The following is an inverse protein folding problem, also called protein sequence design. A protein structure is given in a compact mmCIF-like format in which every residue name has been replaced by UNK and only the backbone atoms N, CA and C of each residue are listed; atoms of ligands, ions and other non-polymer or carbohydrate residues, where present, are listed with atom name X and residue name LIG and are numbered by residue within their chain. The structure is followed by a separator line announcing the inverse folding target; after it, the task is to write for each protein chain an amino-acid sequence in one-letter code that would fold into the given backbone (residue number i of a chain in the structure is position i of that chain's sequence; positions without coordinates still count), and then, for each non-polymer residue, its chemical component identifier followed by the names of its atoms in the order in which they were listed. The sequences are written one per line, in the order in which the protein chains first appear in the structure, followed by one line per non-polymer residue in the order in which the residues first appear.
data_IF_955902190650
#
_entry.id   IF_955902190650
#
_cell.length_a   1.000
_cell.length_b   1.000
_cell.length_c   1.000
_cell.angle_alpha   90.00
_cell.angle_beta   90.00
_cell.angle_gamma   90.00
#
_symmetry.space_group_name_H-M   'P 1'
#
loop_
_entity.id
_entity.type
_entity.pdbx_description
1 polymer ?
#
# COMPACT_ATOMS: atom_id res chain seq x y z
N UNK A 1 23.29 -1.95 16.28
CA UNK A 1 23.06 -1.58 15.24
C UNK A 1 24.47 -1.05 14.16
N UNK A 2 25.47 -0.88 15.06
CA UNK A 2 26.83 -1.04 14.30
C UNK A 2 26.85 -2.28 13.36
N UNK A 3 26.33 -3.69 14.38
CA UNK A 3 26.65 -5.09 13.31
C UNK A 3 25.92 -4.93 12.52
N UNK A 4 24.78 -4.19 11.90
CA UNK A 4 24.19 -4.46 10.65
C UNK A 4 24.46 -3.33 9.58
N UNK A 5 25.63 -2.31 10.32
CA UNK A 5 26.50 -1.39 9.60
C UNK A 5 27.41 -2.13 9.18
N UNK A 6 27.82 -3.15 10.17
CA UNK A 6 29.73 -3.76 9.49
C UNK A 6 29.32 -4.93 8.87
N UNK A 7 28.15 -5.62 9.13
CA UNK A 7 28.12 -6.78 7.69
C UNK A 7 27.22 -6.68 6.83
N UNK A 8 26.47 -5.57 6.74
CA UNK A 8 26.04 -5.15 5.80
C UNK A 8 25.86 -3.90 4.66
N UNK A 9 27.01 -2.96 5.36
CA UNK A 9 26.82 -1.82 5.01
C UNK A 9 25.57 -0.88 5.43
N UNK A 10 24.39 -1.09 5.92
CA UNK A 10 23.54 0.17 6.52
C UNK A 10 24.08 0.71 7.62
N UNK A 11 23.66 2.31 6.97
CA UNK A 11 23.79 3.17 8.00
C UNK A 11 22.79 3.50 8.48
N UNK A 12 22.95 3.54 9.66
CA UNK A 12 20.96 4.22 10.17
C UNK A 12 20.89 5.65 10.25
N UNK A 13 20.09 6.09 10.07
CA UNK A 13 20.05 7.15 10.19
C UNK A 13 18.97 7.34 10.90
N UNK A 14 19.52 8.66 12.24
CA UNK A 14 18.59 8.74 13.11
C UNK A 14 17.91 10.15 13.29
N UNK A 15 16.52 10.23 13.42
CA UNK A 15 16.03 11.67 13.27
C UNK A 15 15.88 12.21 14.50
N UNK A 16 15.55 13.35 14.99
CA UNK A 16 16.00 13.56 16.01
C UNK A 16 14.24 13.56 16.93
N UNK A 17 13.60 13.42 18.42
CA UNK A 17 12.48 13.28 18.91
C UNK A 17 12.03 14.78 17.92
N UNK A 18 10.66 14.23 18.85
CA UNK A 18 9.40 15.59 17.98
C UNK A 18 9.82 16.36 16.66
N UNK A 19 10.30 15.90 15.60
CA UNK A 19 10.79 16.19 14.14
C UNK A 19 9.72 15.40 13.26
N UNK A 20 8.51 15.74 13.46
CA UNK A 20 7.20 15.41 12.20
C UNK A 20 7.96 15.99 10.74
N UNK A 21 8.44 17.02 10.83
CA UNK A 21 8.42 17.13 9.23
C UNK A 21 9.30 16.50 8.58
N UNK A 22 10.58 16.19 9.30
CA UNK A 22 11.49 15.20 8.75
C UNK A 22 10.70 13.90 8.24
N UNK A 23 9.48 13.07 9.53
CA UNK A 23 9.20 11.85 9.19
C UNK A 23 8.00 11.81 8.23
N UNK A 24 7.18 13.21 7.96
CA UNK A 24 5.81 13.16 7.99
C UNK A 24 5.83 12.46 6.76
N UNK A 25 6.59 12.24 5.57
CA UNK A 25 6.45 11.66 4.26
C UNK A 25 6.46 9.79 5.02
N UNK A 26 6.86 9.83 5.62
CA UNK A 26 7.17 8.09 5.99
C UNK A 26 5.93 7.71 7.25
N UNK A 27 5.21 8.49 7.75
CA UNK A 27 4.25 8.69 8.73
C UNK A 27 3.18 8.33 7.92
N UNK A 28 2.72 9.56 7.03
CA UNK A 28 1.38 9.75 6.02
C UNK A 28 1.67 8.31 5.37
N UNK A 29 2.71 7.53 4.68
CA UNK A 29 2.68 6.83 3.82
C UNK A 29 2.22 5.07 4.78
N UNK A 30 2.39 5.62 6.23
CA UNK A 30 2.17 4.55 7.32
C UNK A 30 0.74 4.28 7.44
N UNK A 31 0.46 5.63 7.52
CA UNK A 31 -1.32 6.23 7.65
C UNK A 31 -2.15 5.38 6.70
N UNK A 32 -1.69 5.78 5.67
CA UNK A 32 -2.92 5.50 4.58
C UNK A 32 -2.72 4.20 4.15
N UNK A 33 -1.53 2.61 4.27
CA UNK A 33 -1.37 1.11 4.44
C UNK A 33 -2.72 0.89 6.04
N UNK A 34 -2.55 1.57 6.86
CA UNK A 34 -2.81 1.54 8.13
C UNK A 34 -4.58 1.25 7.84
N UNK A 35 -4.83 2.56 7.55
CA UNK A 35 -6.30 2.58 7.08
C UNK A 35 -6.78 1.71 6.36
N UNK A 36 -6.07 1.26 4.96
CA UNK A 36 -6.72 0.59 3.83
C UNK A 36 -6.35 -1.04 4.54
N UNK A 37 -5.13 -1.06 5.51
CA UNK A 37 -5.73 -2.93 6.45
C UNK A 37 -6.75 -2.67 6.60
N UNK A 38 -7.12 -1.86 8.05
CA UNK A 38 -8.45 -1.52 8.61
C UNK A 38 -10.28 -1.75 7.47
N UNK A 39 -9.84 -1.28 6.64
CA UNK A 39 -11.00 -1.29 5.46
C UNK A 39 -11.07 -2.84 4.57
N UNK A 40 -9.69 -3.33 4.50
CA UNK A 40 -10.09 -4.17 3.66
C UNK A 40 -10.18 -5.50 4.87
N UNK A 41 -9.98 -5.43 6.37
CA UNK A 41 -10.81 -6.45 7.11
C UNK A 41 -11.90 -5.85 7.44
N UNK A 42 -12.43 -5.04 6.72
CA UNK A 42 -13.85 -4.86 7.13
C UNK A 42 -14.33 -3.81 8.77
N UNK A 43 -13.22 -3.18 9.14
CA UNK A 43 -13.28 -2.97 10.66
C UNK A 43 -12.57 -3.88 11.72
N UNK A 44 -12.54 -5.29 11.00
CA UNK A 44 -12.27 -6.10 12.10
C UNK A 44 -10.41 -5.90 12.22
N UNK A 45 -9.88 -5.44 13.47
CA UNK A 45 -8.58 -5.40 13.81
C UNK A 45 -7.91 -6.77 13.77
N UNK A 46 -8.45 -7.78 14.02
CA UNK A 46 -7.88 -9.15 14.45
C UNK A 46 -7.44 -9.86 13.34
N UNK A 47 -8.17 -9.34 11.94
CA UNK A 47 -8.56 -9.87 10.87
C UNK A 47 -7.14 -9.32 9.53
N UNK A 48 -6.56 -8.33 10.27
CA UNK A 48 -5.63 -6.92 9.71
C UNK A 48 -4.31 -8.22 9.26
N UNK A 49 -4.07 -9.43 9.39
CA UNK A 49 -2.72 -10.31 8.71
C UNK A 49 -3.56 -11.21 7.70
N UNK A 50 -4.40 -11.38 7.66
CA UNK A 50 -4.68 -12.02 6.29
C UNK A 50 -4.77 -11.44 5.08
N UNK A 51 -5.42 -9.99 5.37
CA UNK A 51 -5.22 -8.98 4.15
C UNK A 51 -4.32 -8.55 4.17
N UNK A 52 -3.45 -8.32 4.80
CA UNK A 52 -2.06 -7.78 4.51
C UNK A 52 -1.42 -7.72 3.24
N UNK A 53 -1.33 -9.08 2.82
CA UNK A 53 -0.37 -9.42 1.42
C UNK A 53 -0.77 -8.89 0.31
N UNK A 54 -2.70 -8.89 0.20
CA UNK A 54 -3.38 -8.46 -0.68
C UNK A 54 -3.00 -6.94 -0.71
N UNK A 55 -3.53 -5.90 0.53
CA UNK A 55 -3.01 -4.79 0.61
C UNK A 55 -1.82 -4.22 0.37
N UNK A 56 -0.49 -4.70 0.50
CA UNK A 56 0.48 -4.67 -0.15
C UNK A 56 0.81 -4.68 -1.52
N UNK A 57 -0.10 -5.36 -2.01
CA UNK A 57 0.12 -5.43 -3.74
C UNK A 57 -0.89 -4.70 -4.07
N UNK A 58 -1.89 -4.22 -3.66
CA UNK A 58 -2.51 -3.03 -4.10
C UNK A 58 -1.62 -2.23 -4.22
N UNK A 59 -1.46 -1.78 -2.70
CA UNK A 59 -0.08 -0.30 -2.82
C UNK A 59 0.52 -0.30 -4.26
N UNK A 60 1.31 -1.49 -4.23
CA UNK A 60 2.24 -1.55 -5.12
C UNK A 60 1.80 -1.32 -6.44
N UNK A 61 0.78 -1.81 -6.60
CA UNK A 61 0.14 -1.52 -8.25
C UNK A 61 -0.81 -0.56 -8.36
N UNK A 62 -1.08 0.42 -7.41
CA UNK A 62 -2.21 1.59 -7.52
C UNK A 62 -0.76 2.53 -7.74
N UNK A 63 -1.17 3.42 -8.83
CA UNK A 63 -0.62 4.60 -9.03
C UNK A 63 -0.64 5.87 -8.14
N UNK A 64 0.52 6.26 -7.47
CA UNK A 64 0.17 7.48 -6.44
C UNK A 64 0.43 8.44 -6.94
N UNK A 65 -0.46 9.33 -6.66
CA UNK A 65 -0.90 10.84 -7.60
C UNK A 65 0.47 11.88 -7.21
N UNK A 66 1.91 11.96 -6.12
CA UNK A 66 3.05 12.24 -6.30
C UNK A 66 3.61 11.50 -7.81
N UNK A 67 3.77 10.65 -8.26
CA UNK A 67 4.74 9.88 -8.98
C UNK A 67 4.41 9.90 -10.41
N UNK A 68 2.92 9.69 -10.53
CA UNK A 68 2.42 9.66 -11.75
C UNK A 68 2.35 7.96 -12.30
N UNK A 69 3.18 7.59 -11.42
CA UNK A 69 2.81 5.99 -11.82
C UNK A 69 2.36 5.21 -10.72
N UNK A 70 2.60 3.87 -10.87
CA UNK A 70 2.43 2.74 -9.56
C UNK A 70 4.43 2.85 -9.48
N UNK A 71 3.86 1.95 -7.86
CA UNK A 71 5.68 2.08 -7.34
C UNK A 71 6.20 0.85 -7.89
N UNK A 72 5.27 -0.51 -8.36
CA UNK A 72 5.47 -1.21 -9.03
C UNK A 72 6.38 -0.91 -10.40
N UNK A 73 5.74 -0.21 -11.32
CA UNK A 73 6.37 0.32 -12.55
C UNK A 73 7.75 1.02 -12.22
N UNK A 74 7.51 2.35 -10.90
CA UNK A 74 8.44 2.87 -11.05
C UNK A 74 10.21 2.17 -10.18
N UNK A 75 10.00 0.88 -10.05
CA UNK A 75 10.81 -0.14 -9.95
C UNK A 75 11.22 -0.62 -10.93
N UNK A 76 10.59 -1.59 -11.69
CA UNK A 76 10.62 -2.60 -12.31
C UNK A 76 10.54 -1.70 -13.88
N UNK A 77 10.27 -0.76 -14.07
CA UNK A 77 9.72 0.03 -15.86
C UNK A 77 8.45 -0.87 -16.50
N UNK A 78 7.64 -2.04 -15.95
CA UNK A 78 6.85 -2.65 -15.99
C UNK A 78 5.41 -2.31 -15.82
N UNK A 79 4.30 -2.34 -16.37
CA UNK A 79 3.21 -2.67 -15.58
C UNK A 79 2.86 -3.87 -14.92
N UNK A 80 2.70 -3.95 -13.99
CA UNK A 80 2.12 -5.18 -13.71
C UNK A 80 0.69 -5.39 -14.30
N UNK A 81 0.66 -6.99 -14.59
CA UNK A 81 -0.47 -7.61 -15.18
C UNK A 81 -1.77 -8.21 -13.89
N UNK A 82 -2.72 -7.70 -13.37
CA UNK A 82 -3.17 -7.70 -12.59
C UNK A 82 -4.43 -9.23 -12.89
N UNK A 83 -5.03 -9.58 -12.15
CA UNK A 83 -6.49 -10.46 -12.77
C UNK A 83 -7.14 -9.34 -12.90
N UNK A 84 -7.48 -8.68 -13.01
CA UNK A 84 -8.62 -7.30 -12.98
C UNK A 84 -8.72 -7.26 -14.65
N UNK A 85 -7.12 -7.19 -15.21
CA UNK A 85 -6.66 -6.52 -16.37
C UNK A 85 -6.98 -7.94 -17.54
N UNK A 86 -7.07 -9.17 -17.22
CA UNK A 86 -7.83 -10.13 -17.56
C UNK A 86 -9.11 -10.74 -18.07
N UNK A 87 -10.05 -10.50 -16.63
CA UNK A 87 -11.09 -11.07 -16.80
C UNK A 87 -11.99 -10.11 -16.15
N UNK A 88 -12.19 -8.69 -16.22
CA UNK A 88 -12.56 -7.70 -15.96
C UNK A 88 -12.73 -7.36 -14.01
N UNK A 89 -12.58 -8.20 -13.61
CA UNK A 89 -12.65 -8.31 -11.94
C UNK A 89 -12.44 -7.38 -11.21
N UNK A 90 -12.31 -6.36 -11.68
CA UNK A 90 -12.65 -4.74 -10.94
C UNK A 90 -14.24 -4.70 -10.56
N UNK A 91 -15.16 -5.26 -11.24
CA UNK A 91 -16.62 -5.38 -11.12
C UNK A 91 -16.34 -6.65 -10.05
N UNK A 92 -15.36 -7.11 -9.40
CA UNK A 92 -16.22 -8.27 -8.48
C UNK A 92 -16.34 -7.38 -7.00
N UNK A 93 -16.39 -6.20 -6.67
CA UNK A 93 -16.32 -5.40 -5.43
C UNK A 93 -17.04 -3.87 -6.04
N UNK A 94 -18.56 -3.99 -4.87
CA UNK A 94 -19.31 -2.81 -5.34
C UNK A 94 -18.35 -1.56 -5.21
N UNK A 95 -18.48 -0.62 -6.31
CA UNK A 95 -17.75 0.43 -6.14
C UNK A 95 -18.63 1.82 -5.95
N UNK A 96 -18.12 2.45 -4.51
CA UNK A 96 -19.06 3.39 -3.94
C UNK A 96 -19.31 4.70 -5.02
N UNK A 97 -20.88 4.87 -5.82
CA UNK A 97 -20.40 5.90 -6.62
C UNK A 97 -20.46 7.80 -5.86
N UNK A 98 -19.59 7.52 -5.69
CA UNK A 98 -18.46 8.35 -5.07
C UNK A 98 -17.03 8.52 -5.45
N UNK A 99 -16.21 9.95 -5.44
CA UNK A 99 -14.93 9.89 -5.48
C UNK A 99 -14.74 9.48 -3.96
N UNK A 100 -13.74 8.17 -4.38
CA UNK A 100 -12.97 7.09 -2.93
C UNK A 100 -11.70 7.66 -2.52
N UNK A 101 -11.57 7.80 -1.21
CA UNK A 101 -9.66 8.06 -0.70
C UNK A 101 -8.74 6.84 -1.31
N UNK A 102 -7.64 7.65 -1.40
CA UNK A 102 -6.74 6.83 -1.73
C UNK A 102 -6.60 5.39 -0.90
N UNK A 103 -6.51 5.62 0.20
CA UNK A 103 -6.91 4.04 1.25
C UNK A 103 -8.17 3.03 0.92
N UNK A 104 -9.02 3.53 0.42
CA UNK A 104 -10.44 3.34 0.31
C UNK A 104 -9.79 2.22 -0.85
N UNK A 105 -9.70 3.57 -2.28
CA UNK A 105 -9.24 2.49 -3.64
C UNK A 105 -8.12 1.21 -3.07
N UNK A 106 -7.20 1.68 -2.33
CA UNK A 106 -6.26 0.33 -2.16
C UNK A 106 -7.48 -0.72 -1.14
N UNK A 107 -7.81 -0.91 -0.81
CA UNK A 107 -8.71 -1.57 0.34
C UNK A 107 -9.63 -2.69 -0.51
N UNK A 108 -10.63 -1.66 -1.40
CA UNK A 108 -11.05 -2.34 -2.74
C UNK A 108 -10.41 -2.87 -3.52
N UNK A 109 -9.32 -2.23 -4.07
CA UNK A 109 -8.83 -3.22 -4.98
C UNK A 109 -8.11 -4.75 -4.28
N UNK A 110 -7.97 -4.72 -2.96
CA UNK A 110 -7.59 -5.66 -1.98
C UNK A 110 -8.12 -6.79 -1.93
N UNK A 111 -9.59 -6.63 -1.87
CA UNK A 111 -10.73 -7.15 -2.06
C UNK A 111 -10.99 -7.50 -3.09
N UNK A 112 -11.16 -6.93 -4.25
CA UNK A 112 -11.29 -7.88 -5.80
C UNK A 112 -10.37 -8.40 -5.55
N UNK A 113 -8.91 -8.60 -5.24
CA UNK A 113 -7.83 -9.47 -5.47
C UNK A 113 -8.33 -10.67 -4.79
N UNK A 114 -8.90 -10.94 -3.75
CA UNK A 114 -9.11 -11.84 -2.49
C UNK A 114 -10.16 -12.57 -3.45
N UNK A 115 -11.05 -12.36 -4.31
CA UNK A 115 -12.04 -12.99 -4.91
C UNK A 115 -11.77 -13.39 -5.98
N UNK A 116 -10.10 -13.53 -5.97
CA UNK A 116 -9.90 -13.95 -7.65
C UNK A 116 -9.37 -15.13 -7.23
#
# INVERSE_FOLDING_TARGET
MEWLKEKYGIENIRISPYNSQANGLVERAHYDVRTSLLKAAKGDESKWFFVFPLVMWADRCTIRKRLGCSPYFAVTGAHPVLPFDIIEATWLVEWPDRVVSTEELIGLRALALAKH
#
